data_IF_370346558064
#
_entry.id   IF_370346558064
#
_cell.length_a   1.000
_cell.length_b   1.000
_cell.length_c   1.000
_cell.angle_alpha   90.00
_cell.angle_beta   90.00
_cell.angle_gamma   90.00
#
_symmetry.space_group_name_H-M   'P 1'
#
loop_
_entity.id
_entity.type
_entity.pdbx_description
1 polymer ?
#
# COMPACT_ATOMS: atom_id res chain seq x y z
N UNK A 1 -32.15 -12.48 -28.86
CA UNK A 1 -30.56 -12.90 -28.55
C UNK A 1 -31.36 -14.13 -28.64
N UNK A 2 -29.83 -15.21 -29.40
CA UNK A 2 -29.65 -16.77 -29.11
C UNK A 2 -29.39 -17.17 -28.08
N UNK A 3 -30.50 -18.08 -27.13
CA UNK A 3 -29.80 -18.20 -26.03
C UNK A 3 -31.10 -19.63 -25.22
N UNK A 4 -30.18 -20.36 -23.90
CA UNK A 4 -31.42 -21.44 -23.47
C UNK A 4 -31.62 -20.80 -22.13
N UNK A 5 -32.96 -21.15 -22.14
CA UNK A 5 -33.75 -20.23 -20.27
C UNK A 5 -33.23 -19.08 -19.75
N UNK A 6 -32.85 -18.29 -20.90
CA UNK A 6 -32.58 -16.86 -20.67
C UNK A 6 -34.02 -15.82 -20.29
N UNK A 7 -34.04 -14.77 -19.27
CA UNK A 7 -35.15 -14.44 -18.67
C UNK A 7 -34.50 -12.81 -18.89
N UNK A 8 -35.45 -11.91 -19.40
CA UNK A 8 -35.35 -10.36 -19.46
C UNK A 8 -36.67 -10.09 -18.90
N UNK A 9 -37.29 -9.23 -18.06
CA UNK A 9 -38.25 -9.31 -17.44
C UNK A 9 -38.33 -7.39 -16.78
N UNK A 10 -36.99 -7.08 -16.69
CA UNK A 10 -37.13 -5.64 -16.07
C UNK A 10 -37.53 -4.69 -17.18
N UNK A 11 -37.65 -3.59 -16.52
CA UNK A 11 -38.03 -2.50 -17.81
C UNK A 11 -36.59 -1.94 -18.16
N UNK A 12 -36.81 -1.97 -19.62
CA UNK A 12 -35.24 -1.52 -20.67
C UNK A 12 -34.05 -2.62 -20.24
N UNK A 13 -34.36 -3.78 -19.75
CA UNK A 13 -33.30 -4.96 -19.48
C UNK A 13 -32.89 -5.28 -20.90
N UNK A 14 -31.61 -5.81 -20.89
CA UNK A 14 -31.10 -6.24 -21.84
C UNK A 14 -30.33 -8.06 -21.89
N UNK A 15 -30.61 -8.50 -22.59
CA UNK A 15 -29.76 -9.99 -22.94
C UNK A 15 -29.34 -10.08 -23.65
N UNK A 16 -27.95 -10.72 -23.89
CA UNK A 16 -26.86 -10.77 -25.36
C UNK A 16 -27.80 -12.30 -25.07
N UNK A 17 -27.68 -12.86 -24.59
CA UNK A 17 -27.62 -14.43 -25.16
C UNK A 17 -27.16 -15.35 -23.98
N UNK A 18 -26.67 -16.73 -24.30
CA UNK A 18 -25.79 -17.75 -23.32
C UNK A 18 -27.38 -18.71 -22.64
N UNK A 19 -26.84 -19.04 -21.27
CA UNK A 19 -27.61 -19.75 -20.92
C UNK A 19 -28.18 -19.72 -19.44
N UNK A 20 -29.58 -19.65 -19.21
CA UNK A 20 -29.98 -19.48 -17.53
C UNK A 20 -29.65 -17.86 -17.46
N UNK A 21 -29.13 -17.36 -17.85
CA UNK A 21 -29.14 -15.69 -17.41
C UNK A 21 -30.40 -15.56 -17.23
N UNK A 22 -30.41 -13.90 -16.60
CA UNK A 22 -31.37 -13.53 -15.76
C UNK A 22 -31.58 -11.93 -16.26
N UNK A 23 -32.12 -11.13 -16.16
CA UNK A 23 -32.31 -9.50 -16.47
C UNK A 23 -33.23 -9.09 -15.74
N UNK A 24 -33.63 -8.93 -14.47
CA UNK A 24 -34.95 -8.16 -14.27
C UNK A 24 -35.15 -6.87 -13.75
N UNK A 25 -33.62 -6.28 -13.05
CA UNK A 25 -33.54 -5.24 -12.90
C UNK A 25 -34.14 -4.57 -13.74
N UNK A 26 -34.48 -2.47 -13.42
CA UNK A 26 -34.34 -1.88 -14.47
C UNK A 26 -33.17 -1.35 -14.88
N UNK A 27 -33.89 -1.55 -16.67
CA UNK A 27 -32.45 -1.07 -17.57
C UNK A 27 -31.32 -1.60 -17.22
N UNK A 28 -31.46 -3.19 -16.19
CA UNK A 28 -29.94 -4.36 -16.20
C UNK A 28 -30.04 -5.06 -17.39
N UNK A 29 -28.39 -5.36 -17.46
CA UNK A 29 -27.93 -5.78 -18.89
C UNK A 29 -26.90 -7.00 -17.98
N UNK A 30 -27.56 -8.30 -18.90
CA UNK A 30 -26.53 -9.41 -18.69
C UNK A 30 -26.27 -9.83 -20.33
N UNK A 31 -24.90 -9.40 -20.87
CA UNK A 31 -24.18 -9.72 -22.02
C UNK A 31 -24.24 -11.10 -22.43
N UNK A 32 -24.26 -12.33 -21.58
CA UNK A 32 -23.97 -13.73 -21.92
C UNK A 32 -23.88 -14.25 -21.03
N UNK A 33 -22.94 -15.48 -21.30
CA UNK A 33 -22.42 -16.52 -20.43
C UNK A 33 -23.49 -17.24 -19.89
N UNK A 34 -23.45 -18.03 -18.88
CA UNK A 34 -23.99 -18.78 -17.84
C UNK A 34 -24.18 -18.33 -16.57
N UNK A 35 -25.63 -18.73 -15.87
CA UNK A 35 -26.27 -18.42 -14.81
C UNK A 35 -25.78 -17.36 -14.14
N UNK A 36 -26.10 -16.28 -14.82
CA UNK A 36 -25.74 -14.61 -14.83
C UNK A 36 -26.76 -14.38 -14.47
N UNK A 37 -27.16 -12.92 -13.65
CA UNK A 37 -28.19 -12.60 -12.98
C UNK A 37 -28.16 -10.87 -12.49
N UNK A 38 -28.50 -10.20 -13.05
CA UNK A 38 -28.55 -8.70 -12.83
C UNK A 38 -30.03 -8.53 -12.67
N UNK A 39 -30.08 -8.31 -11.01
CA UNK A 39 -31.62 -8.03 -10.66
C UNK A 39 -31.64 -6.47 -9.75
N UNK A 40 -30.22 -5.38 -9.96
CA UNK A 40 -30.56 -4.23 -9.33
C UNK A 40 -30.81 -3.50 -10.63
N UNK A 41 -31.30 -2.67 -10.70
CA UNK A 41 -31.74 -1.00 -11.19
C UNK A 41 -30.56 -0.59 -11.78
N UNK A 42 -29.83 -0.70 -13.34
CA UNK A 42 -28.66 -0.03 -13.84
C UNK A 42 -27.52 -1.25 -13.49
N UNK A 43 -28.17 -2.14 -12.91
CA UNK A 43 -26.94 -3.46 -12.74
C UNK A 43 -26.15 -3.81 -14.07
N UNK A 44 -25.25 -4.37 -14.17
CA UNK A 44 -24.74 -5.04 -15.24
C UNK A 44 -23.79 -5.85 -14.84
N UNK A 45 -24.05 -7.62 -15.20
CA UNK A 45 -22.85 -8.45 -15.81
C UNK A 45 -22.72 -8.99 -17.09
N UNK A 46 -21.60 -8.59 -17.80
CA UNK A 46 -20.84 -8.68 -19.42
C UNK A 46 -20.80 -9.93 -19.10
N UNK A 47 -20.85 -11.15 -18.44
CA UNK A 47 -20.53 -12.76 -19.11
C UNK A 47 -20.17 -12.98 -17.92
N UNK A 48 -19.84 -14.61 -17.75
CA UNK A 48 -18.79 -15.42 -16.93
C UNK A 48 -20.20 -16.41 -16.87
N UNK A 49 -19.93 -16.94 -15.19
CA UNK A 49 -20.72 -17.92 -14.86
C UNK A 49 -21.31 -17.57 -13.58
N UNK A 50 -22.39 -17.67 -13.15
CA UNK A 50 -22.91 -17.47 -11.89
C UNK A 50 -22.69 -16.48 -11.57
N UNK A 51 -22.41 -15.15 -11.96
CA UNK A 51 -22.44 -14.26 -11.42
C UNK A 51 -23.58 -13.34 -11.43
N UNK A 52 -23.80 -12.75 -9.95
CA UNK A 52 -24.96 -12.00 -9.32
C UNK A 52 -24.96 -10.24 -9.26
N UNK A 53 -25.43 -10.15 -10.08
CA UNK A 53 -25.31 -8.09 -9.65
C UNK A 53 -26.81 -7.65 -9.40
N UNK A 54 -26.43 -7.34 -7.60
CA UNK A 54 -28.30 -7.49 -6.94
C UNK A 54 -28.34 -6.22 -6.72
N UNK A 55 -27.12 -5.24 -6.34
CA UNK A 55 -27.84 -3.80 -5.81
C UNK A 55 -27.89 -2.79 -7.38
N UNK A 56 -28.36 -1.52 -6.71
CA UNK A 56 -28.52 -0.67 -7.77
C UNK A 56 -27.77 -0.19 -8.61
N UNK A 57 -27.05 -0.23 -9.84
CA UNK A 57 -25.95 0.53 -10.43
C UNK A 57 -24.68 -0.38 -9.86
N UNK A 58 -24.53 -1.56 -9.66
CA UNK A 58 -23.48 -2.69 -9.42
C UNK A 58 -22.92 -3.43 -10.97
N UNK A 59 -21.75 -3.88 -10.45
CA UNK A 59 -21.31 -4.98 -11.74
C UNK A 59 -20.70 -5.94 -11.18
N UNK A 60 -21.32 -6.83 -11.94
CA UNK A 60 -20.34 -8.46 -11.27
C UNK A 60 -19.75 -9.23 -12.10
N UNK A 61 -18.74 -9.21 -12.36
CA UNK A 61 -17.82 -9.98 -13.55
C UNK A 61 -17.21 -11.66 -13.38
N UNK A 62 -16.53 -12.56 -14.31
CA UNK A 62 -15.67 -13.28 -13.83
C UNK A 62 -16.51 -14.90 -13.76
N UNK A 63 -16.46 -15.29 -12.27
CA UNK A 63 -16.74 -16.58 -11.96
C UNK A 63 -17.34 -16.09 -10.22
N UNK A 64 -18.70 -16.53 -10.53
CA UNK A 64 -19.02 -16.70 -8.63
C UNK A 64 -19.04 -15.24 -8.06
N UNK A 65 -18.43 -13.98 -8.97
CA UNK A 65 -19.22 -12.93 -8.37
C UNK A 65 -20.28 -12.32 -7.94
N UNK A 66 -20.49 -12.37 -6.62
CA UNK A 66 -22.13 -11.47 -5.84
C UNK A 66 -21.85 -10.74 -5.00
N UNK A 67 -23.00 -9.51 -5.64
CA UNK A 67 -23.27 -8.83 -4.75
C UNK A 67 -24.68 -8.43 -4.32
N UNK A 68 -24.57 -7.71 -2.88
CA UNK A 68 -25.31 -8.48 -2.05
C UNK A 68 -26.26 -7.01 -3.07
N UNK A 69 -27.34 -7.53 -2.54
CA UNK A 69 -28.54 -6.51 -2.89
C UNK A 69 -29.08 -5.07 -2.45
N UNK A 70 -28.15 -4.94 -0.92
CA UNK A 70 -28.13 -3.98 -0.32
C UNK A 70 -26.82 -3.20 -0.42
N UNK A 71 -25.73 -3.40 -1.22
CA UNK A 71 -24.47 -2.99 -1.50
C UNK A 71 -24.24 -2.08 -2.93
N UNK A 72 -25.13 -0.72 -3.14
CA UNK A 72 -25.76 -0.24 -3.90
C UNK A 72 -23.94 0.06 -4.66
N UNK A 73 -23.95 0.72 -6.52
CA UNK A 73 -23.04 1.47 -6.46
C UNK A 73 -21.20 0.30 -6.89
N UNK A 74 -21.56 -1.11 -6.53
CA UNK A 74 -20.09 -1.90 -6.20
C UNK A 74 -19.81 -2.36 -7.75
N UNK A 75 -18.51 -2.55 -7.90
CA UNK A 75 -17.72 -3.01 -8.56
C UNK A 75 -17.59 -4.59 -7.91
N UNK A 76 -17.83 -5.75 -8.57
CA UNK A 76 -17.15 -6.56 -8.49
C UNK A 76 -16.35 -7.58 -9.58
N UNK A 77 -15.24 -8.26 -8.88
CA UNK A 77 -14.93 -8.88 -10.15
C UNK A 77 -14.36 -10.48 -9.58
N UNK A 78 -14.22 -11.51 -10.17
CA UNK A 78 -13.89 -12.51 -8.85
C UNK A 78 -13.22 -13.79 -10.70
N UNK A 79 -12.04 -14.26 -9.83
CA UNK A 79 -11.30 -14.98 -10.88
C UNK A 79 -12.10 -16.30 -11.13
N UNK A 80 -11.17 -17.30 -11.81
CA UNK A 80 -11.93 -18.50 -12.27
C UNK A 80 -11.84 -19.36 -10.76
N UNK A 81 -11.63 -19.19 -9.77
CA UNK A 81 -11.77 -19.46 -8.44
C UNK A 81 -13.22 -20.14 -7.90
N UNK A 82 -13.43 -21.87 -7.61
CA UNK A 82 -14.60 -22.23 -7.19
C UNK A 82 -16.00 -21.60 -6.89
N UNK A 83 -15.32 -21.23 -5.35
CA UNK A 83 -15.99 -20.14 -4.40
C UNK A 83 -16.50 -19.06 -4.79
N UNK A 84 -17.51 -18.50 -4.14
CA UNK A 84 -18.22 -17.37 -4.59
C UNK A 84 -17.18 -16.09 -3.77
N UNK A 85 -17.19 -14.92 -4.29
CA UNK A 85 -16.24 -13.71 -3.75
C UNK A 85 -17.61 -12.66 -3.66
N UNK A 86 -17.88 -12.74 -2.37
CA UNK A 86 -18.97 -11.58 -2.18
C UNK A 86 -18.82 -10.15 -1.94
N UNK A 87 -19.55 -8.93 -2.48
CA UNK A 87 -19.07 -7.95 -1.93
C UNK A 87 -19.43 -7.72 -0.08
N UNK A 88 -18.83 -6.41 0.39
CA UNK A 88 -18.93 -6.50 1.40
C UNK A 88 -19.45 -5.18 2.19
N UNK A 89 -19.37 -4.22 1.27
CA UNK A 89 -19.88 -2.79 1.63
C UNK A 89 -20.92 -2.12 0.83
N UNK A 90 -21.69 -1.19 0.55
CA UNK A 90 -21.82 -0.25 -0.62
C UNK A 90 -20.64 0.53 -1.57
N UNK A 91 -20.14 0.56 -2.63
CA UNK A 91 -19.81 1.64 -3.16
C UNK A 91 -18.34 1.13 -3.15
N UNK A 92 -18.23 -0.32 -2.75
CA UNK A 92 -16.81 -1.03 -3.14
C UNK A 92 -16.47 -1.11 -4.41
N UNK A 93 -15.26 -1.19 -4.74
CA UNK A 93 -14.65 -1.23 -5.86
C UNK A 93 -13.83 -2.84 -4.99
N UNK A 94 -14.08 -4.19 -5.21
CA UNK A 94 -13.20 -5.27 -4.98
C UNK A 94 -13.05 -6.08 -6.25
N UNK A 95 -11.85 -6.77 -5.91
CA UNK A 95 -11.83 -7.89 -7.11
C UNK A 95 -10.66 -9.13 -6.69
N UNK A 96 -11.06 -10.49 -6.66
CA UNK A 96 -10.01 -11.79 -6.16
C UNK A 96 -9.53 -11.59 -7.63
N UNK A 97 -8.33 -11.91 -7.70
CA UNK A 97 -7.30 -12.27 -8.53
C UNK A 97 -6.26 -12.91 -7.87
N UNK A 98 -6.51 -14.35 -8.06
CA UNK A 98 -5.37 -15.69 -7.45
C UNK A 98 -3.82 -16.02 -7.92
N UNK A 99 -4.05 -15.12 -9.31
CA UNK A 99 -2.38 -14.50 -9.95
C UNK A 99 -2.42 -13.43 -9.71
N UNK A 100 -2.40 -12.80 -8.76
CA UNK A 100 -2.24 -11.25 -8.53
C UNK A 100 -2.51 -10.19 -9.24
N UNK A 101 -2.31 -8.98 -8.64
CA UNK A 101 -2.52 -7.64 -9.45
C UNK A 101 -1.73 -6.87 -10.17
N UNK A 102 -1.19 -6.27 -11.23
CA UNK A 102 -0.77 -5.47 -12.06
C UNK A 102 -1.26 -4.36 -11.97
N UNK A 103 -0.26 -3.18 -11.67
CA UNK A 103 -0.26 -2.08 -12.05
C UNK A 103 0.18 -1.29 -12.46
N UNK A 104 0.18 -0.79 -13.95
CA UNK A 104 1.48 0.04 -14.84
C UNK A 104 0.68 1.22 -15.35
N UNK A 105 1.94 2.09 -15.37
CA UNK A 105 1.40 3.63 -15.44
C UNK A 105 1.95 4.09 -16.35
N UNK A 106 2.56 3.53 -17.29
CA UNK A 106 3.25 3.85 -18.08
C UNK A 106 3.19 2.46 -19.46
N UNK A 107 3.62 3.70 -21.04
CA UNK A 107 2.95 2.60 -22.00
C UNK A 107 3.72 1.07 -22.19
N UNK A 108 5.15 1.44 -21.71
CA UNK A 108 5.67 0.41 -22.15
C UNK A 108 5.82 -0.94 -20.88
N UNK A 109 4.68 -0.63 -20.00
CA UNK A 109 4.54 -1.70 -18.66
C UNK A 109 5.63 -2.28 -18.19
N UNK A 110 7.13 -1.29 -18.36
CA UNK A 110 7.94 -1.49 -17.32
C UNK A 110 8.05 -0.83 -15.66
N UNK A 111 7.15 0.31 -15.41
CA UNK A 111 7.26 1.17 -14.66
C UNK A 111 5.27 0.96 -13.85
N UNK A 112 5.36 0.77 -12.67
CA UNK A 112 4.23 0.55 -12.04
C UNK A 112 4.57 -0.99 -10.53
N UNK A 113 3.45 -1.02 -9.74
CA UNK A 113 3.54 -2.47 -9.00
C UNK A 113 2.89 -3.51 -9.27
N UNK A 114 3.13 -3.74 -8.12
CA UNK A 114 2.40 -5.99 -8.63
C UNK A 114 2.18 -6.01 -6.86
N UNK A 115 0.67 -6.82 -7.19
CA UNK A 115 0.18 -7.58 -5.68
C UNK A 115 0.43 -9.09 -5.88
N UNK A 116 1.47 -9.34 -6.10
CA UNK A 116 1.77 -11.19 -6.36
C UNK A 116 0.85 -11.68 -5.60
N UNK A 117 0.93 -13.15 -6.57
CA UNK A 117 -0.13 -13.97 -5.86
C UNK A 117 0.24 -14.26 -4.68
N UNK A 118 -0.94 -14.63 -3.54
CA UNK A 118 -1.19 -15.06 -2.41
C UNK A 118 -0.19 -13.71 -1.30
N UNK A 119 0.33 -12.52 -1.67
CA UNK A 119 0.56 -11.61 -1.05
C UNK A 119 -0.01 -10.71 -0.50
N UNK A 120 -0.23 -10.02 0.68
CA UNK A 120 -0.83 -8.47 1.03
C UNK A 120 0.14 -7.20 0.62
N UNK A 121 1.18 -7.53 0.42
CA UNK A 121 1.77 -6.00 0.34
C UNK A 121 2.15 -6.02 -1.25
N UNK A 122 2.47 -4.31 -1.32
CA UNK A 122 2.57 -4.39 -3.35
C UNK A 122 4.45 -4.21 -3.29
N UNK A 123 4.93 -5.01 -4.52
CA UNK A 123 6.13 -4.75 -4.94
C UNK A 123 6.30 -3.86 -6.00
N UNK A 124 6.35 -2.59 -5.28
CA UNK A 124 7.00 -1.46 -6.74
C UNK A 124 8.18 -1.32 -7.73
N UNK A 125 8.30 -0.82 -9.00
CA UNK A 125 9.35 -1.18 -9.51
C UNK A 125 10.46 -0.21 -8.77
N UNK A 126 11.61 -0.03 -8.80
CA UNK A 126 12.85 0.03 -8.15
C UNK A 126 14.19 0.18 -8.89
N UNK A 127 13.81 -0.34 -10.21
CA UNK A 127 15.00 -1.00 -11.50
C UNK A 127 15.89 0.19 -12.08
N UNK A 128 17.15 0.12 -11.17
CA UNK A 128 18.06 1.29 -11.94
C UNK A 128 18.06 1.62 -13.31
N UNK A 129 17.89 1.16 -14.09
CA UNK A 129 17.87 0.74 -15.79
C UNK A 129 16.29 1.57 -15.77
N UNK A 130 16.11 1.82 -15.35
CA UNK A 130 14.45 2.70 -14.75
C UNK A 130 14.87 4.04 -14.56
N UNK A 131 15.58 4.60 -13.79
CA UNK A 131 16.20 5.47 -13.05
C UNK A 131 17.01 6.22 -13.97
N UNK A 132 17.22 7.89 -13.70
CA UNK A 132 18.81 8.52 -13.92
C UNK A 132 18.74 9.51 -12.69
N UNK A 133 20.28 10.53 -13.08
CA UNK A 133 20.01 11.70 -12.18
C UNK A 133 20.33 11.35 -11.12
N UNK A 134 20.92 10.30 -10.66
CA UNK A 134 21.39 9.56 -9.57
C UNK A 134 22.69 10.38 -8.58
N UNK A 135 22.07 10.65 -7.81
CA UNK A 135 22.83 11.97 -6.27
C UNK A 135 23.10 11.07 -4.97
N UNK A 136 24.10 10.99 -4.60
CA UNK A 136 24.50 11.14 -3.17
C UNK A 136 23.52 11.93 -2.36
N UNK A 137 23.01 11.01 -1.14
CA UNK A 137 22.47 11.38 -0.24
C UNK A 137 23.31 11.55 1.11
N UNK A 138 23.31 13.25 1.68
CA UNK A 138 23.92 13.21 2.95
C UNK A 138 23.24 12.61 3.78
N UNK A 139 23.66 11.61 4.08
CA UNK A 139 22.74 11.21 5.54
C UNK A 139 22.69 12.09 6.99
N UNK A 140 23.97 13.05 7.02
CA UNK A 140 23.78 13.69 7.89
C UNK A 140 23.03 15.01 8.41
N UNK A 141 22.94 15.68 7.01
CA UNK A 141 21.36 16.73 6.19
C UNK A 141 20.42 15.93 6.70
N UNK A 142 20.20 14.82 5.85
CA UNK A 142 18.88 13.78 6.20
C UNK A 142 18.36 13.95 7.84
N UNK A 143 19.23 13.74 8.89
CA UNK A 143 19.08 13.04 9.88
C UNK A 143 18.82 14.39 10.52
N UNK A 144 19.46 16.01 10.47
CA UNK A 144 19.23 17.00 11.24
C UNK A 144 17.94 17.47 10.65
N UNK A 145 17.20 17.35 9.49
CA UNK A 145 16.13 17.58 8.66
C UNK A 145 14.58 16.56 9.67
N UNK A 146 14.77 15.53 9.74
CA UNK A 146 14.25 14.80 10.26
C UNK A 146 13.68 15.02 12.17
N UNK A 147 14.85 15.31 12.50
CA UNK A 147 14.39 16.08 13.56
C UNK A 147 14.13 17.33 14.05
N UNK A 148 13.63 18.31 12.69
CA UNK A 148 13.29 19.44 12.64
C UNK A 148 11.76 18.89 12.17
N UNK A 149 11.71 17.87 11.41
CA UNK A 149 10.01 17.49 11.32
C UNK A 149 8.98 17.12 12.42
N UNK A 150 8.17 17.48 12.91
CA UNK A 150 7.26 16.89 13.65
C UNK A 150 6.38 15.35 12.86
N UNK A 151 6.38 14.17 13.86
CA UNK A 151 5.87 13.16 13.65
C UNK A 151 4.72 13.05 14.78
N UNK A 152 3.43 12.70 14.00
CA UNK A 152 1.86 13.10 14.73
C UNK A 152 1.18 12.03 14.41
N UNK A 153 0.34 11.78 15.09
CA UNK A 153 -0.62 10.90 14.93
C UNK A 153 -1.81 11.58 14.40
N UNK A 154 -2.60 11.25 13.48
CA UNK A 154 -4.12 12.10 13.20
C UNK A 154 -5.15 10.54 12.37
N UNK A 155 -6.39 11.12 12.24
CA UNK A 155 -7.10 10.45 11.58
C UNK A 155 -7.44 11.44 10.25
N UNK A 156 -7.85 10.37 9.48
CA UNK A 156 -8.70 11.91 8.27
C UNK A 156 -9.70 12.25 8.16
N UNK A 157 -9.92 13.08 7.84
CA UNK A 157 -11.43 13.67 7.95
C UNK A 157 -12.94 12.68 7.26
N UNK A 158 -12.48 12.08 6.58
CA UNK A 158 -13.64 11.34 6.05
C UNK A 158 -13.05 9.40 6.08
N UNK A 159 -12.09 9.60 7.10
CA UNK A 159 -12.20 8.06 6.93
C UNK A 159 -13.06 7.40 8.41
N UNK A 160 -13.63 6.33 8.69
CA UNK A 160 -14.63 5.93 9.81
C UNK A 160 -13.81 5.88 10.73
N UNK A 161 -14.35 6.96 11.97
CA UNK A 161 -14.10 6.70 13.37
C UNK A 161 -13.28 5.36 13.50
N UNK A 162 -12.08 5.84 14.82
CA UNK A 162 -11.33 4.64 15.24
C UNK A 162 -10.03 4.56 14.86
N UNK A 163 -9.76 4.49 13.69
CA UNK A 163 -8.47 4.33 12.47
C UNK A 163 -7.34 5.65 12.29
N UNK A 164 -5.88 5.18 13.31
CA UNK A 164 -5.23 6.27 13.44
C UNK A 164 -3.85 6.15 12.38
N UNK A 165 -3.43 6.80 12.13
CA UNK A 165 -2.46 7.13 11.41
C UNK A 165 -0.80 7.64 11.76
N UNK A 166 0.31 7.36 11.88
CA UNK A 166 1.59 8.26 12.25
C UNK A 166 2.27 8.45 11.34
N UNK A 167 2.40 9.85 11.20
CA UNK A 167 3.53 10.29 10.27
C UNK A 167 3.54 11.34 10.47
N UNK A 168 4.92 12.61 9.37
CA UNK A 168 4.95 13.33 9.12
C UNK A 168 4.09 13.88 8.23
N UNK A 169 3.49 15.45 8.15
CA UNK A 169 2.45 16.00 7.44
C UNK A 169 3.58 15.81 6.10
N UNK A 170 2.73 16.02 4.62
CA UNK A 170 3.60 16.16 3.70
C UNK A 170 3.78 17.60 3.32
N UNK A 171 3.51 18.50 3.95
CA UNK A 171 4.14 20.00 3.54
C UNK A 171 5.43 20.36 4.54
N UNK A 172 5.34 19.48 5.82
CA UNK A 172 6.69 19.59 6.17
C UNK A 172 7.99 18.46 5.72
N UNK A 173 7.24 17.19 5.51
CA UNK A 173 8.24 16.59 4.45
C UNK A 173 8.74 16.89 3.05
N UNK A 174 8.00 17.83 2.22
CA UNK A 174 8.11 18.30 1.18
C UNK A 174 9.01 19.28 1.24
N UNK A 175 8.83 20.65 2.52
CA UNK A 175 9.70 21.53 2.78
C UNK A 175 10.89 21.25 3.15
N UNK A 176 11.37 20.03 3.87
CA UNK A 176 12.61 19.59 4.49
C UNK A 176 13.05 19.26 3.55
N UNK A 177 12.77 18.26 2.78
CA UNK A 177 13.73 17.52 2.00
C UNK A 177 13.29 17.23 0.14
N UNK A 178 12.57 18.09 -0.37
CA UNK A 178 11.76 18.98 -1.60
C UNK A 178 11.49 16.96 -2.44
N UNK A 179 11.63 16.04 -1.82
CA UNK A 179 11.13 14.89 -2.71
C UNK A 179 10.02 14.84 -2.85
N UNK A 180 9.49 14.53 -3.81
CA UNK A 180 8.14 14.04 -4.28
C UNK A 180 7.24 15.06 -5.64
N UNK A 181 6.67 15.26 -6.14
CA UNK A 181 5.41 15.71 -7.23
C UNK A 181 4.71 16.95 -6.34
N UNK A 182 4.72 16.92 -4.97
CA UNK A 182 3.89 18.51 -4.51
C UNK A 182 3.78 18.12 -3.17
N UNK A 183 3.47 19.06 -2.19
CA UNK A 183 3.47 19.26 -0.68
C UNK A 183 1.92 18.43 -0.39
N UNK A 184 1.42 17.80 -0.42
CA UNK A 184 0.14 16.80 -0.40
C UNK A 184 -0.20 15.69 -0.27
N UNK A 185 1.31 14.90 -0.94
CA UNK A 185 1.19 13.52 -0.90
C UNK A 185 2.73 12.98 -0.60
N UNK A 186 2.94 11.85 0.09
CA UNK A 186 3.95 11.52 0.27
C UNK A 186 4.22 10.42 -0.06
N UNK A 187 5.08 9.85 -0.85
CA UNK A 187 5.75 8.49 -1.78
C UNK A 187 6.06 7.36 -0.70
N UNK A 188 5.61 6.13 -0.32
CA UNK A 188 6.29 5.28 0.78
C UNK A 188 7.63 4.93 0.42
N UNK A 189 7.74 5.07 -0.86
CA UNK A 189 9.92 4.65 -1.33
C UNK A 189 10.23 5.68 -0.90
N UNK A 190 10.19 7.20 -0.76
CA UNK A 190 10.27 8.20 -0.54
C UNK A 190 10.86 8.04 0.84
N UNK A 191 10.00 8.17 1.91
CA UNK A 191 10.03 8.06 3.44
C UNK A 191 10.71 6.88 3.56
N UNK A 192 10.64 5.95 2.84
CA UNK A 192 11.94 4.38 3.27
C UNK A 192 13.37 4.78 3.04
N UNK A 193 13.23 5.81 1.89
CA UNK A 193 14.77 6.05 1.05
C UNK A 193 15.40 7.05 2.29
N UNK A 194 14.27 8.00 3.10
CA UNK A 194 14.88 9.01 3.79
C UNK A 194 14.70 7.80 4.97
N UNK A 195 14.00 7.46 5.60
CA UNK A 195 14.80 6.26 6.88
C UNK A 195 15.65 5.43 6.80
N UNK A 196 16.04 5.34 5.92
CA UNK A 196 17.12 3.99 5.10
C UNK A 196 18.41 5.63 5.18
N UNK A 197 18.42 6.54 4.90
CA UNK A 197 19.47 7.36 5.11
C UNK A 197 20.43 7.93 6.38
N UNK A 198 18.58 8.17 7.65
CA UNK A 198 19.18 8.33 8.82
C UNK A 198 19.78 6.65 9.04
N UNK A 199 19.20 5.66 9.04
CA UNK A 199 19.60 4.98 9.68
C UNK A 199 21.26 4.48 9.91
N UNK A 200 21.53 4.55 7.99
CA UNK A 200 22.48 5.19 7.70
C UNK A 200 23.98 5.76 8.32
N UNK A 201 23.01 7.22 8.63
CA UNK A 201 24.07 8.03 8.99
C UNK A 201 24.46 7.97 10.73
N UNK A 202 23.19 7.16 11.89
CA UNK A 202 23.21 6.96 12.70
C UNK A 202 23.51 5.67 12.82
N UNK A 203 23.90 4.44 12.12
CA UNK A 203 25.41 3.42 12.17
C UNK A 203 26.44 4.03 12.05
N UNK A 204 26.68 5.10 11.51
CA UNK A 204 27.97 5.62 11.43
C UNK A 204 28.44 6.37 12.71
N UNK A 205 27.55 7.03 13.47
CA UNK A 205 27.80 8.04 14.04
C UNK A 205 27.89 7.13 15.53
N UNK A 206 27.35 5.79 15.91
CA UNK A 206 27.33 4.93 16.56
C UNK A 206 29.16 4.13 16.83
N UNK A 207 29.60 3.78 15.16
CA UNK A 207 30.25 3.20 15.38
C UNK A 207 31.80 4.56 15.84
N UNK A 208 31.48 5.67 15.47
CA UNK A 208 32.19 6.87 15.92
C UNK A 208 32.42 7.02 17.45
N UNK A 209 31.19 6.96 18.12
CA UNK A 209 31.02 7.13 19.69
C UNK A 209 31.62 5.62 20.13
N UNK A 210 31.44 4.51 19.90
CA UNK A 210 32.18 3.37 20.18
C UNK A 210 33.69 3.52 20.07
N UNK A 211 34.06 3.94 19.03
CA UNK A 211 35.62 4.38 18.97
C UNK A 211 36.19 5.00 19.92
N UNK A 212 35.72 6.28 20.25
CA UNK A 212 35.71 7.51 21.08
C UNK A 212 35.67 6.80 22.32
N UNK A 213 35.11 5.97 22.92
CA UNK A 213 34.56 5.61 24.20
C UNK A 213 35.79 4.19 24.67
N UNK A 214 36.03 3.62 23.66
CA UNK A 214 37.36 2.60 23.50
C UNK A 214 38.86 3.47 23.66
N UNK A 215 38.57 4.90 23.13
CA UNK A 215 40.26 5.80 23.16
C UNK A 215 40.10 6.67 24.75
N UNK A 216 38.77 6.63 25.23
CA UNK A 216 38.93 7.41 26.24
C UNK A 216 38.79 6.50 27.68
N UNK A 217 38.70 5.26 27.29
CA UNK A 217 38.41 4.10 28.35
C UNK A 217 40.24 3.93 28.76
N UNK A 218 40.75 4.03 27.37
CA UNK A 218 42.23 3.47 27.37
C UNK A 218 42.81 4.50 27.94
N UNK A 219 42.96 5.96 27.67
CA UNK A 219 43.72 7.01 28.24
C UNK A 219 43.06 7.12 29.32
N UNK A 220 41.54 6.81 30.45
CA UNK A 220 41.40 6.46 31.76
C UNK A 220 42.56 5.84 32.61
N UNK A 221 42.79 4.03 32.22
CA UNK A 221 43.78 3.30 32.69
C UNK A 221 44.79 3.78 32.52
N UNK A 222 45.20 4.86 31.99
CA UNK A 222 46.64 4.93 31.81
C UNK A 222 46.59 6.03 33.17
N UNK A 223 45.61 7.50 33.10
CA UNK A 223 45.84 8.08 33.85
C UNK A 223 45.12 7.38 35.70
N UNK A 224 44.94 6.56 35.50
CA UNK A 224 44.75 5.37 37.14
C UNK A 224 45.90 4.70 37.55
N UNK A 225 46.68 4.13 36.27
CA UNK A 225 47.79 3.42 36.69
C UNK A 225 48.94 4.75 37.13
N UNK A 226 48.79 6.28 36.38
CA UNK A 226 49.83 7.29 36.95
C UNK A 226 49.23 7.85 38.22
N UNK A 227 48.09 7.60 38.69
CA UNK A 227 47.65 8.22 39.66
C UNK A 227 47.89 6.86 41.19
N UNK A 228 47.93 5.84 40.98
CA UNK A 228 48.82 4.40 41.33
C UNK A 228 49.80 4.79 42.00
N UNK A 229 50.68 5.21 40.64
CA UNK A 229 52.15 5.20 41.30
C UNK A 229 52.70 6.72 41.77
N UNK A 230 51.84 7.72 41.86
CA UNK A 230 52.39 8.94 42.41
C UNK A 230 51.84 8.58 43.70
N UNK A 231 50.75 7.88 44.21
CA UNK A 231 50.41 7.63 45.71
C UNK A 231 51.51 6.50 46.06
N UNK A 232 51.76 5.78 45.61
CA UNK A 232 52.93 4.81 45.89
C UNK A 232 54.21 5.95 46.50
N UNK A 233 54.40 6.64 45.93
CA UNK A 233 55.53 7.67 45.72
C UNK A 233 55.37 8.50 46.89
N UNK A 234 53.96 8.87 47.12
CA UNK A 234 53.58 9.98 48.35
C UNK A 234 53.77 9.27 49.99
N UNK A 235 53.36 8.13 49.66
CA UNK A 235 53.72 7.14 50.60
C UNK A 235 54.58 7.02 51.42
N UNK A 236 55.94 6.64 50.40
CA UNK A 236 57.01 6.32 50.56
C UNK A 236 58.18 7.47 51.02
N UNK A 237 57.51 9.03 50.79
CA UNK A 237 58.09 10.37 51.55
C UNK A 237 57.58 10.31 52.77
N UNK A 238 56.54 9.70 53.03
CA UNK A 238 55.91 9.57 54.24
C UNK A 238 56.57 9.07 55.48
N UNK A 239 57.16 8.08 55.42
CA UNK A 239 57.85 6.98 56.11
C UNK A 239 59.32 7.56 56.16
#
# INVERSE_FOLDING_TARGET
GGGFGGLATGSLATLGGGQNNSATGTAAAVGGGSQNNAQGAFSTVPGGNGNEAGATASFAAGQNAVVDPLHNGTFLYSDTSPTEFDSVIANEFAARASGGFRFRTNAGATTGCDLPAGSGTFSCTSDRNTKQGFEQIDGEDVFAKLESIPVTSGTFKTQPTGARHIGPMAQDFYAAFGFGTNDKTISSVDADGISLAAVKALSRRTADLDSKNRALAAENNKQDALIADLERRLSALED
#
